data_IF_725737275487
#
_entry.id   IF_725737275487
#
_cell.length_a   1.000
_cell.length_b   1.000
_cell.length_c   1.000
_cell.angle_alpha   90.00
_cell.angle_beta   90.00
_cell.angle_gamma   90.00
#
_symmetry.space_group_name_H-M   'P 1'
#
loop_
_entity.id
_entity.type
_entity.pdbx_description
1 polymer ?
#
# COMPACT_ATOMS: atom_id res chain seq x y z
N UNK A 1 0.60 16.77 -49.01
CA UNK A 1 -0.01 15.42 -49.21
C UNK A 1 0.17 15.30 -47.77
N UNK A 2 -1.18 14.33 -47.83
CA UNK A 2 -1.50 13.44 -46.22
C UNK A 2 -1.07 12.18 -46.81
N UNK A 3 -0.78 11.34 -45.98
CA UNK A 3 -0.73 9.97 -45.22
C UNK A 3 0.91 9.59 -44.93
N UNK A 4 0.98 9.44 -43.65
CA UNK A 4 1.82 8.89 -42.85
C UNK A 4 1.59 8.63 -41.38
N UNK A 5 0.02 8.16 -40.89
CA UNK A 5 -0.32 8.32 -39.42
C UNK A 5 -0.97 6.73 -39.63
N UNK A 6 -0.35 6.03 -40.07
CA UNK A 6 -1.49 5.41 -40.44
C UNK A 6 -0.70 3.42 -39.78
N UNK A 7 0.27 3.71 -38.75
CA UNK A 7 1.51 2.86 -38.12
C UNK A 7 1.24 2.68 -36.88
N UNK A 8 0.62 3.87 -36.53
CA UNK A 8 0.81 3.70 -34.89
C UNK A 8 -0.31 2.47 -34.23
N UNK A 9 0.59 1.69 -33.80
CA UNK A 9 0.34 0.87 -33.02
C UNK A 9 -0.89 1.11 -31.80
N UNK A 10 -2.36 0.29 -31.40
CA UNK A 10 -3.24 1.06 -30.83
C UNK A 10 -2.37 0.62 -29.43
N UNK A 11 -2.53 1.92 -28.68
CA UNK A 11 -1.77 1.59 -27.32
C UNK A 11 -2.91 1.14 -26.70
N UNK A 12 -2.54 -0.10 -25.68
CA UNK A 12 -3.25 -0.35 -25.14
C UNK A 12 -4.15 0.47 -24.68
N UNK A 13 -5.39 0.22 -24.57
CA UNK A 13 -6.61 0.84 -23.70
C UNK A 13 -6.65 0.45 -22.25
N UNK A 14 -5.75 0.87 -21.71
CA UNK A 14 -5.59 1.32 -20.18
C UNK A 14 -6.80 1.12 -19.15
N UNK A 15 -7.53 0.36 -19.59
CA UNK A 15 -9.31 0.49 -18.72
C UNK A 15 -9.21 1.35 -17.43
N UNK A 16 -9.31 2.29 -17.52
CA UNK A 16 -9.74 3.08 -16.08
C UNK A 16 -10.07 2.48 -14.69
N UNK A 17 -10.38 1.59 -15.36
CA UNK A 17 -11.61 1.00 -13.96
C UNK A 17 -10.59 -0.17 -13.18
N UNK A 18 -9.63 -0.90 -14.26
CA UNK A 18 -8.31 -2.04 -13.70
C UNK A 18 -7.68 -1.06 -12.71
N UNK A 19 -7.16 -0.05 -13.54
CA UNK A 19 -6.06 0.65 -13.11
C UNK A 19 -6.35 1.21 -11.51
N UNK A 20 -7.81 1.47 -11.63
CA UNK A 20 -8.16 2.02 -10.25
C UNK A 20 -8.26 0.64 -9.43
N UNK A 21 -8.98 -0.06 -9.60
CA UNK A 21 -8.78 -1.62 -8.99
C UNK A 21 -7.16 -1.92 -8.55
N UNK A 22 -6.40 -1.96 -9.46
CA UNK A 22 -4.72 -2.28 -9.27
C UNK A 22 -4.34 -1.12 -7.88
N UNK A 23 -4.58 0.51 -8.35
CA UNK A 23 -4.68 1.14 -7.09
C UNK A 23 -5.44 0.55 -5.52
N UNK A 24 -6.56 0.35 -5.45
CA UNK A 24 -7.26 -0.07 -4.17
C UNK A 24 -6.64 -1.47 -3.48
N UNK A 25 -6.08 -2.52 -4.84
CA UNK A 25 -5.17 -3.64 -4.17
C UNK A 25 -4.08 -3.40 -3.49
N UNK A 26 -3.58 -2.32 -4.45
CA UNK A 26 -1.83 -2.15 -4.04
C UNK A 26 -2.31 -1.39 -2.40
N UNK A 27 -2.94 -0.28 -2.25
CA UNK A 27 -3.01 0.19 -0.83
C UNK A 27 -3.93 -0.45 0.49
N UNK A 28 -4.64 -1.77 0.16
CA UNK A 28 -5.12 -2.93 0.80
C UNK A 28 -3.98 -3.56 1.47
N UNK A 29 -3.00 -3.98 0.30
CA UNK A 29 -1.92 -4.84 0.82
C UNK A 29 -1.18 -3.64 1.27
N UNK A 30 -0.42 -2.96 1.27
CA UNK A 30 0.68 -2.01 1.94
C UNK A 30 0.15 -1.35 3.02
N UNK A 31 -1.34 -1.30 3.41
CA UNK A 31 -1.74 -1.30 4.76
C UNK A 31 -2.19 -2.25 5.67
N UNK A 32 -2.10 -3.30 5.00
CA UNK A 32 -2.01 -4.45 6.16
C UNK A 32 -0.90 -5.37 6.38
N UNK A 33 0.46 -5.22 5.57
CA UNK A 33 1.75 -5.28 5.62
C UNK A 33 1.95 -4.39 6.97
N UNK A 34 1.59 -3.15 7.03
CA UNK A 34 2.14 -1.92 7.95
C UNK A 34 1.90 -2.39 9.44
N UNK A 35 0.49 -2.61 9.24
CA UNK A 35 -0.59 -3.36 10.25
C UNK A 35 0.10 -4.64 10.99
N UNK A 36 0.60 -5.52 10.18
CA UNK A 36 1.51 -7.06 11.03
C UNK A 36 2.62 -6.36 11.46
N UNK A 37 3.53 -5.27 10.50
CA UNK A 37 4.71 -5.07 10.93
C UNK A 37 4.83 -4.21 12.23
N UNK A 38 3.44 -3.48 12.84
CA UNK A 38 3.71 -2.99 13.86
C UNK A 38 2.99 -3.74 14.69
N UNK A 39 2.25 -4.83 14.80
CA UNK A 39 1.81 -5.31 15.79
C UNK A 39 2.61 -6.54 16.26
N UNK A 40 4.02 -6.89 15.18
CA UNK A 40 5.19 -7.52 15.77
C UNK A 40 6.14 -6.45 16.27
N UNK A 41 6.43 -5.85 16.04
CA UNK A 41 7.15 -4.34 16.73
C UNK A 41 6.61 -4.45 18.30
N UNK A 42 5.41 -3.91 18.47
CA UNK A 42 4.51 -4.35 19.89
C UNK A 42 4.82 -5.22 20.55
N UNK A 43 4.87 -6.74 20.42
CA UNK A 43 5.03 -8.31 20.70
C UNK A 43 6.36 -7.87 21.18
N UNK A 44 7.37 -7.24 20.15
CA UNK A 44 8.65 -7.19 20.41
C UNK A 44 8.74 -6.08 22.00
N UNK A 45 8.28 -5.23 21.44
CA UNK A 45 8.45 -4.36 22.74
C UNK A 45 8.13 -5.02 24.34
N UNK A 46 6.97 -5.35 24.08
CA UNK A 46 6.45 -6.46 25.45
C UNK A 46 7.51 -7.76 26.07
N UNK A 47 8.38 -8.51 25.03
CA UNK A 47 9.30 -8.90 25.54
C UNK A 47 10.64 -8.57 25.72
N UNK A 48 10.49 -7.15 25.40
CA UNK A 48 11.74 -6.20 25.67
C UNK A 48 11.86 -5.44 26.90
N UNK A 49 10.28 -5.25 27.58
CA UNK A 49 9.81 -4.61 28.55
C UNK A 49 9.99 -3.15 28.32
N UNK A 50 10.12 -2.85 26.42
CA UNK A 50 10.18 -1.29 26.35
C UNK A 50 8.95 -0.65 26.50
N UNK A 51 8.26 0.09 28.30
CA UNK A 51 7.07 0.68 27.94
C UNK A 51 6.99 1.93 26.79
N UNK A 52 8.22 2.47 26.51
CA UNK A 52 8.21 3.90 25.96
C UNK A 52 7.45 2.84 24.02
N UNK A 53 8.28 2.13 23.62
CA UNK A 53 7.94 2.10 22.50
C UNK A 53 6.57 0.89 22.18
N UNK A 54 6.04 0.45 22.74
CA UNK A 54 5.21 -0.17 23.00
C UNK A 54 3.66 0.82 22.97
N UNK A 55 3.71 2.32 24.18
CA UNK A 55 3.14 3.29 23.30
C UNK A 55 2.85 3.74 22.68
N UNK A 56 3.98 4.29 21.64
CA UNK A 56 4.54 4.54 20.35
C UNK A 56 3.65 3.86 19.46
N UNK A 57 4.31 2.40 19.32
CA UNK A 57 3.80 1.88 18.41
C UNK A 57 1.88 1.54 18.42
N UNK A 58 1.82 1.16 19.89
CA UNK A 58 0.11 1.00 19.65
C UNK A 58 -0.85 2.27 19.30
N UNK A 59 0.03 3.61 19.54
CA UNK A 59 -0.90 4.93 18.91
C UNK A 59 -0.59 4.97 17.80
N UNK A 60 0.39 4.34 16.67
CA UNK A 60 0.58 4.39 15.39
C UNK A 60 -0.41 3.09 15.21
N UNK A 61 -0.33 2.47 15.41
CA UNK A 61 -1.94 0.91 15.06
C UNK A 61 -3.03 1.68 15.02
N UNK A 62 -3.55 2.54 15.99
CA UNK A 62 -4.45 3.27 16.40
C UNK A 62 -5.08 4.15 15.06
N UNK A 63 -3.88 5.35 14.44
CA UNK A 63 -3.99 6.14 13.62
C UNK A 63 -4.17 5.52 12.43
N UNK A 64 -3.49 4.25 11.97
CA UNK A 64 -4.32 3.70 10.87
C UNK A 64 -5.33 2.61 10.82
N UNK A 65 -5.54 2.24 11.95
CA UNK A 65 -6.67 0.91 11.97
C UNK A 65 -8.33 2.34 11.51
#
# INVERSE_FOLDING_TARGET
MEKNLANTPPQPEINVKDSEFAEMVINKALLNFRKEQIRKEIDQSLQDKNKEEFLRLTEELKNIC
#
